data_IF_217116343734
#
_entry.id   IF_217116343734
#
_cell.length_a   1.000
_cell.length_b   1.000
_cell.length_c   1.000
_cell.angle_alpha   90.00
_cell.angle_beta   90.00
_cell.angle_gamma   90.00
#
_symmetry.space_group_name_H-M   'P 1'
#
loop_
_entity.id
_entity.type
_entity.pdbx_description
1 polymer ?
#
# COMPACT_ATOMS: atom_id res chain seq x y z
N UNK A 1 23.86 74.61 -4.85
CA UNK A 1 24.36 73.54 -5.08
C UNK A 1 23.79 72.72 -3.68
N UNK A 2 22.96 72.56 -4.00
CA UNK A 2 22.27 71.15 -2.62
C UNK A 2 22.18 69.60 -3.31
N UNK A 3 23.45 68.80 -2.18
CA UNK A 3 23.71 67.72 -2.70
C UNK A 3 22.83 66.61 -1.85
N UNK A 4 22.09 65.87 -2.66
CA UNK A 4 20.97 65.02 -2.05
C UNK A 4 21.98 63.62 -1.67
N UNK A 5 22.18 63.27 -0.31
CA UNK A 5 22.46 61.75 0.05
C UNK A 5 21.59 61.12 -0.07
N UNK A 6 21.92 59.57 -1.19
CA UNK A 6 20.26 58.86 -0.98
C UNK A 6 21.03 57.49 -0.53
N UNK A 7 20.69 57.24 1.04
CA UNK A 7 21.15 55.85 1.86
C UNK A 7 20.30 54.95 1.05
N UNK A 8 20.86 54.15 0.56
CA UNK A 8 20.69 52.78 0.11
C UNK A 8 20.56 51.95 1.52
N UNK A 9 19.37 51.36 2.07
CA UNK A 9 19.20 50.49 3.24
C UNK A 9 19.01 49.02 2.19
N UNK A 10 20.00 48.21 2.44
CA UNK A 10 19.92 46.97 2.12
C UNK A 10 19.55 45.80 3.28
N UNK A 11 18.02 45.60 2.39
CA UNK A 11 17.60 44.77 3.57
C UNK A 11 17.77 43.23 3.23
N UNK A 12 18.02 42.65 4.11
CA UNK A 12 18.86 41.20 3.91
C UNK A 12 17.53 40.10 4.35
N UNK A 13 16.93 39.63 3.17
CA UNK A 13 15.89 38.80 3.17
C UNK A 13 16.95 37.25 3.90
N UNK A 14 16.68 37.10 5.16
CA UNK A 14 16.92 35.83 5.36
C UNK A 14 16.25 34.65 5.63
N UNK A 15 16.33 34.39 4.40
CA UNK A 15 15.56 32.72 3.71
C UNK A 15 15.52 31.64 4.85
N UNK A 16 14.78 31.64 5.83
CA UNK A 16 14.79 30.73 6.63
C UNK A 16 14.25 29.13 5.68
N UNK A 17 15.49 28.93 5.59
CA UNK A 17 15.23 27.25 4.79
C UNK A 17 14.63 26.33 5.85
N UNK A 18 13.32 26.25 5.51
CA UNK A 18 12.55 24.72 6.49
C UNK A 18 13.37 23.90 5.88
N UNK A 19 14.08 23.12 6.54
CA UNK A 19 14.29 21.71 6.36
C UNK A 19 12.88 20.88 7.33
N UNK A 20 12.07 20.44 6.15
CA UNK A 20 11.41 19.73 6.33
C UNK A 20 11.95 18.41 6.06
N UNK A 21 12.38 18.09 7.24
CA UNK A 21 12.68 16.49 7.23
C UNK A 21 11.79 15.47 7.01
N UNK A 22 12.12 14.80 5.77
CA UNK A 22 10.82 13.85 5.42
C UNK A 22 11.05 12.91 5.85
N UNK A 23 9.73 12.13 6.49
CA UNK A 23 9.30 11.22 7.13
C UNK A 23 9.78 9.69 6.75
N UNK A 24 10.55 9.75 5.15
CA UNK A 24 10.85 9.03 4.01
C UNK A 24 12.78 8.60 4.86
N UNK A 25 13.32 9.48 5.06
CA UNK A 25 14.87 9.19 5.55
C UNK A 25 15.01 8.98 7.14
N UNK A 26 14.00 8.32 7.49
CA UNK A 26 14.15 7.62 8.75
C UNK A 26 15.45 6.74 8.76
N UNK A 27 16.52 6.66 9.61
CA UNK A 27 17.67 5.83 9.85
C UNK A 27 16.91 4.64 9.73
N UNK A 28 16.77 4.19 11.10
CA UNK A 28 15.42 2.95 11.84
C UNK A 28 14.90 2.51 10.49
N UNK A 29 13.99 2.85 9.63
CA UNK A 29 13.47 2.04 8.99
C UNK A 29 13.99 2.12 8.23
N UNK A 30 15.07 2.69 7.63
CA UNK A 30 16.14 1.83 6.33
C UNK A 30 17.26 0.42 6.88
N UNK A 31 17.51 0.88 7.68
CA UNK A 31 18.06 -0.23 9.18
C UNK A 31 17.28 -1.31 8.51
N UNK A 32 15.73 -1.82 9.51
CA UNK A 32 15.23 -2.47 9.46
C UNK A 32 14.62 -3.12 8.07
N UNK A 33 14.71 -2.23 7.22
CA UNK A 33 14.62 -2.63 6.01
C UNK A 33 15.61 -3.13 4.94
N UNK A 34 16.72 -2.93 5.22
CA UNK A 34 18.04 -3.53 4.59
C UNK A 34 17.70 -4.90 5.18
N UNK A 35 17.67 -5.03 6.95
CA UNK A 35 18.06 -6.33 7.76
C UNK A 35 17.00 -6.82 7.90
N UNK A 36 15.98 -7.05 7.11
CA UNK A 36 14.89 -7.94 7.44
C UNK A 36 14.23 -7.94 5.99
N UNK A 37 13.52 -6.83 6.04
CA UNK A 37 12.20 -6.70 4.71
C UNK A 37 12.60 -7.06 3.57
N UNK A 38 14.21 -6.22 3.12
CA UNK A 38 14.53 -6.24 1.59
C UNK A 38 14.47 -7.59 0.86
N UNK A 39 14.45 -8.84 1.43
CA UNK A 39 14.52 -10.13 0.33
C UNK A 39 13.23 -10.39 -0.28
N UNK A 40 12.52 -9.85 0.66
CA UNK A 40 10.90 -10.61 -0.14
C UNK A 40 10.09 -9.54 -0.58
N UNK A 41 10.14 -8.08 0.07
CA UNK A 41 9.36 -7.16 -0.45
C UNK A 41 10.47 -6.10 -1.26
N UNK A 42 11.57 -6.55 -1.61
CA UNK A 42 12.69 -5.25 -2.52
C UNK A 42 12.89 -4.12 -1.06
N UNK A 43 14.26 -3.95 -1.35
CA UNK A 43 14.42 -2.48 -0.75
C UNK A 43 14.02 -1.04 -1.14
N UNK A 44 12.55 -1.18 -2.11
CA UNK A 44 12.51 0.19 -2.42
C UNK A 44 10.51 -0.50 -2.52
N UNK A 45 10.35 -1.66 -1.49
CA UNK A 45 9.02 -2.19 -1.62
C UNK A 45 8.48 -2.17 -3.06
N UNK A 46 9.09 -2.86 -3.66
CA UNK A 46 9.18 -3.46 -4.82
C UNK A 46 9.02 -4.76 -5.32
N UNK A 47 8.19 -5.79 -5.13
CA UNK A 47 8.70 -7.03 -4.77
C UNK A 47 8.78 -7.66 -5.97
N UNK A 48 9.90 -8.39 -6.56
CA UNK A 48 10.22 -9.59 -7.27
C UNK A 48 9.28 -10.59 -7.84
N UNK A 49 8.80 -11.22 -6.62
CA UNK A 49 8.18 -12.62 -5.97
C UNK A 49 6.24 -12.04 -6.12
N UNK A 50 6.07 -12.84 -6.49
CA UNK A 50 4.28 -12.58 -6.77
C UNK A 50 4.02 -13.19 -5.70
N UNK A 51 4.50 -14.02 -4.86
CA UNK A 51 3.34 -14.10 -3.46
C UNK A 51 3.96 -13.67 -2.24
N UNK A 52 4.91 -12.36 -2.06
CA UNK A 52 4.87 -11.45 -1.68
C UNK A 52 4.27 -10.24 -1.75
N UNK A 53 3.49 -9.12 -1.07
CA UNK A 53 3.26 -7.95 -1.84
C UNK A 53 3.97 -7.04 -1.74
N UNK A 54 3.78 -5.90 -2.80
CA UNK A 54 4.47 -4.95 -2.97
C UNK A 54 3.88 -4.03 -2.48
N UNK A 55 4.82 -3.09 -1.53
CA UNK A 55 4.75 -1.78 -0.22
C UNK A 55 5.07 -0.65 -0.85
N UNK A 56 5.61 -0.73 -2.02
CA UNK A 56 5.80 0.75 -2.50
C UNK A 56 4.25 1.57 -2.61
N UNK A 57 4.43 3.17 -2.22
CA UNK A 57 3.06 3.87 -1.96
C UNK A 57 2.15 3.29 -1.39
N UNK A 58 2.42 2.21 -0.59
CA UNK A 58 1.58 1.59 0.01
C UNK A 58 1.19 2.85 1.73
N UNK A 59 -0.31 2.99 2.12
CA UNK A 59 -0.60 3.94 2.95
C UNK A 59 0.10 3.89 4.41
N UNK A 60 0.77 4.81 4.96
CA UNK A 60 1.74 4.44 6.28
C UNK A 60 1.07 3.79 7.47
N UNK A 61 -0.49 4.25 7.39
CA UNK A 61 -1.28 3.78 8.62
C UNK A 61 -2.35 2.57 8.48
N UNK A 62 -1.84 2.21 6.84
CA UNK A 62 -2.43 0.79 6.78
C UNK A 62 -1.40 -0.25 6.86
N UNK A 63 0.18 -0.02 6.78
CA UNK A 63 1.17 -0.85 6.65
C UNK A 63 1.55 -0.64 8.03
N UNK A 64 1.39 0.27 9.03
CA UNK A 64 1.33 0.43 10.91
C UNK A 64 0.84 -0.83 10.97
N UNK A 65 -0.48 -0.92 10.98
CA UNK A 65 -1.75 -1.54 11.28
C UNK A 65 -1.57 -3.04 10.81
N UNK A 66 -1.26 -3.50 9.83
CA UNK A 66 -1.08 -4.56 9.66
C UNK A 66 0.54 -5.29 10.21
N UNK A 67 1.59 -4.77 10.58
CA UNK A 67 2.84 -5.28 11.44
C UNK A 67 2.21 -5.59 12.94
N UNK A 68 1.14 -4.13 13.14
CA UNK A 68 0.62 -4.75 14.34
C UNK A 68 -0.21 -5.82 14.76
N UNK A 69 -0.90 -5.95 13.49
CA UNK A 69 -1.90 -7.06 13.01
C UNK A 69 -0.97 -8.41 13.15
N UNK A 70 0.17 -8.62 12.62
CA UNK A 70 0.95 -9.75 12.52
C UNK A 70 1.45 -10.03 13.79
N UNK A 71 2.35 -8.53 14.57
CA UNK A 71 2.28 -9.39 15.88
C UNK A 71 1.50 -9.54 16.82
N UNK A 72 0.45 -9.00 16.70
CA UNK A 72 -0.60 -9.51 17.25
C UNK A 72 -1.37 -10.86 17.28
N UNK A 73 -1.35 -11.52 16.86
CA UNK A 73 -1.84 -12.46 16.00
C UNK A 73 -2.95 -12.09 15.84
N UNK A 74 -3.66 -11.01 15.35
CA UNK A 74 -4.95 -10.37 15.03
C UNK A 74 -4.49 -11.27 13.50
N UNK A 75 -3.70 -10.62 12.37
CA UNK A 75 -3.34 -11.47 11.38
C UNK A 75 -2.02 -12.50 11.22
N UNK A 76 -2.84 -14.02 10.84
CA UNK A 76 -1.82 -14.93 10.75
C UNK A 76 -0.92 -15.06 10.02
N UNK A 77 0.33 -15.10 9.53
CA UNK A 77 1.34 -15.81 8.74
C UNK A 77 2.45 -16.06 9.50
N UNK A 78 2.91 -17.32 9.25
CA UNK A 78 4.06 -17.93 9.44
C UNK A 78 5.45 -17.44 9.14
N UNK A 79 5.35 -16.12 7.98
CA UNK A 79 6.55 -15.88 7.45
C UNK A 79 6.83 -14.59 8.27
N UNK A 80 5.23 -13.91 8.05
CA UNK A 80 5.37 -12.34 8.87
C UNK A 80 5.80 -12.27 10.20
N UNK A 81 5.09 -13.06 10.99
CA UNK A 81 5.50 -13.03 12.48
C UNK A 81 6.72 -12.81 13.13
N UNK A 82 7.39 -13.84 12.48
CA UNK A 82 8.97 -13.62 13.13
C UNK A 82 9.21 -12.36 12.47
N UNK A 83 9.33 -11.78 11.77
CA UNK A 83 9.88 -10.07 10.95
C UNK A 83 9.28 -9.17 11.99
N UNK A 84 8.39 -9.22 12.66
CA UNK A 84 7.99 -8.35 13.05
C UNK A 84 8.03 -8.24 14.94
N UNK A 85 8.47 -9.57 15.73
CA UNK A 85 8.48 -10.22 16.62
C UNK A 85 8.83 -8.99 17.65
N UNK A 86 10.53 -8.30 17.35
CA UNK A 86 11.07 -7.71 18.14
C UNK A 86 10.95 -5.81 17.86
N UNK A 87 9.95 -5.54 16.97
CA UNK A 87 9.31 -4.10 16.70
C UNK A 87 8.74 -3.78 17.32
N UNK A 88 8.66 -2.52 17.69
CA UNK A 88 7.50 -2.17 18.17
C UNK A 88 6.99 -1.13 17.34
N UNK A 89 5.81 -0.10 18.46
CA UNK A 89 4.83 0.75 17.83
C UNK A 89 5.42 1.88 16.73
N UNK A 90 6.50 2.43 17.25
CA UNK A 90 7.39 3.23 16.60
C UNK A 90 8.30 2.79 15.27
N UNK A 91 8.57 1.54 15.21
CA UNK A 91 9.31 1.11 14.31
C UNK A 91 7.90 0.93 13.38
N UNK A 92 7.05 0.11 13.32
CA UNK A 92 5.47 0.54 12.37
C UNK A 92 5.36 2.01 11.68
N UNK A 93 5.49 2.52 12.23
CA UNK A 93 4.63 3.80 12.31
C UNK A 93 6.20 4.35 11.17
N UNK A 94 7.78 4.46 11.55
CA UNK A 94 8.60 4.33 10.74
C UNK A 94 8.70 3.58 9.29
N UNK A 95 8.67 2.05 9.28
CA UNK A 95 8.33 1.41 8.21
C UNK A 95 7.27 2.00 7.54
N UNK A 96 5.67 2.43 7.45
CA UNK A 96 4.71 2.46 7.39
C UNK A 96 5.37 4.18 6.49
N UNK A 97 5.42 5.02 6.94
CA UNK A 97 5.78 6.34 6.34
C UNK A 97 7.49 5.84 5.53
N UNK A 98 8.04 5.06 5.32
CA UNK A 98 8.88 4.42 4.52
C UNK A 98 8.43 4.08 3.27
N UNK A 99 7.88 2.76 3.05
CA UNK A 99 6.87 2.43 2.10
C UNK A 99 6.14 3.43 1.14
N UNK A 100 5.11 4.36 2.16
CA UNK A 100 4.46 5.11 2.02
C UNK A 100 5.03 6.44 0.65
N UNK A 101 6.47 6.60 0.90
CA UNK A 101 7.46 7.34 0.19
C UNK A 101 7.64 6.78 -1.07
N UNK A 102 7.59 5.25 -0.99
CA UNK A 102 8.19 4.86 -2.36
C UNK A 102 7.62 4.77 -3.61
N UNK A 103 8.21 5.03 -4.61
CA UNK A 103 7.45 5.71 -6.11
C UNK A 103 7.19 4.48 -6.36
N UNK A 104 5.92 4.49 -6.61
CA UNK A 104 5.03 2.65 -7.42
C UNK A 104 5.29 2.70 -8.87
N UNK A 105 5.77 1.71 -9.28
CA UNK A 105 6.08 1.59 -10.72
C UNK A 105 4.59 1.22 -11.73
N UNK A 106 4.45 1.36 -12.93
CA UNK A 106 3.73 0.55 -14.14
C UNK A 106 4.11 -0.53 -13.95
N UNK A 107 3.63 -1.97 -13.89
CA UNK A 107 3.02 -3.10 -13.70
C UNK A 107 2.26 -3.48 -15.05
N UNK A 108 3.08 -4.37 -16.23
CA UNK A 108 2.34 -4.93 -17.27
C UNK A 108 1.81 -6.23 -16.84
N UNK A 109 0.21 -6.28 -17.33
CA UNK A 109 -1.07 -7.17 -16.89
C UNK A 109 -0.74 -8.59 -18.15
N UNK A 110 -0.40 -9.44 -17.18
CA UNK A 110 -0.20 -10.76 -17.95
C UNK A 110 -1.32 -11.33 -18.56
N UNK A 111 -2.64 -10.94 -18.38
CA UNK A 111 -3.98 -11.75 -19.00
C UNK A 111 -4.54 -10.44 -19.19
N UNK A 112 -4.33 -9.87 -20.29
CA UNK A 112 -5.79 -8.30 -20.70
C UNK A 112 -6.88 -8.79 -20.91
N UNK A 113 -7.32 -9.68 -21.19
CA UNK A 113 -8.20 -10.37 -21.38
C UNK A 113 -9.09 -10.71 -20.44
N UNK A 114 -8.68 -11.11 -19.18
CA UNK A 114 -9.09 -11.69 -17.37
C UNK A 114 -9.31 -10.56 -16.87
N UNK A 115 -8.38 -9.27 -17.08
CA UNK A 115 -7.97 -7.87 -16.63
C UNK A 115 -9.28 -7.24 -17.49
N UNK A 116 -9.54 -7.41 -18.36
CA UNK A 116 -11.05 -6.29 -18.37
C UNK A 116 -11.98 -6.78 -18.27
N UNK A 117 -12.40 -8.19 -17.61
CA UNK A 117 -13.95 -9.02 -17.14
C UNK A 117 -13.42 -8.47 -15.14
N UNK A 118 -11.96 -8.45 -14.59
CA UNK A 118 -11.58 -7.77 -13.72
C UNK A 118 -12.21 -6.85 -13.27
N UNK A 119 -11.89 -5.37 -14.71
CA UNK A 119 -12.40 -3.84 -14.68
C UNK A 119 -14.00 -3.93 -13.95
N UNK A 120 -14.65 -4.80 -15.33
CA UNK A 120 -16.13 -4.66 -14.51
C UNK A 120 -16.44 -4.84 -13.77
N UNK A 121 -15.94 -5.64 -12.48
CA UNK A 121 -16.28 -6.66 -11.63
C UNK A 121 -15.78 -5.21 -10.70
N UNK A 122 -14.51 -4.59 -10.82
CA UNK A 122 -14.01 -3.86 -9.81
C UNK A 122 -14.77 -2.62 -9.71
N UNK A 123 -15.46 -2.04 -10.55
CA UNK A 123 -15.95 -0.52 -11.11
C UNK A 123 -17.58 -0.78 -10.73
N UNK A 124 -17.87 -1.75 -10.86
CA UNK A 124 -19.48 -1.84 -11.07
C UNK A 124 -19.89 -3.25 -9.95
N UNK A 125 -18.96 -4.29 -9.78
CA UNK A 125 -19.09 -5.50 -8.74
C UNK A 125 -20.45 -6.55 -9.74
N UNK A 126 -20.96 -7.30 -8.87
CA UNK A 126 -21.98 -8.40 -9.60
C UNK A 126 -23.07 -8.29 -8.89
N UNK A 127 -24.45 -7.69 -9.76
CA UNK A 127 -25.49 -7.09 -9.01
C UNK A 127 -26.15 -8.85 -8.80
N UNK A 128 -25.80 -9.61 -9.75
CA UNK A 128 -26.55 -11.23 -9.75
C UNK A 128 -26.04 -12.17 -8.06
N UNK A 129 -24.99 -12.12 -8.24
CA UNK A 129 -23.84 -12.87 -7.07
C UNK A 129 -24.09 -11.65 -5.64
N UNK A 130 -24.13 -10.20 -5.76
CA UNK A 130 -24.23 -9.33 -5.24
C UNK A 130 -23.08 -8.75 -4.30
N UNK A 131 -21.72 -9.14 -4.99
CA UNK A 131 -20.62 -8.83 -5.45
C UNK A 131 -20.69 -7.18 -4.86
N UNK A 132 -20.34 -6.58 -4.67
CA UNK A 132 -19.91 -4.81 -4.37
C UNK A 132 -18.32 -4.60 -4.87
N UNK A 133 -19.03 -3.49 -5.68
CA UNK A 133 -17.85 -3.02 -6.82
C UNK A 133 -16.62 -2.59 -5.68
N UNK A 134 -15.73 -3.15 -5.97
CA UNK A 134 -14.46 -2.64 -5.36
C UNK A 134 -13.42 -1.42 -5.19
N UNK A 135 -14.38 -0.52 -6.59
CA UNK A 135 -13.70 0.88 -6.19
C UNK A 135 -14.99 1.75 -5.61
N UNK A 136 -15.97 1.67 -4.86
CA UNK A 136 -16.57 2.13 -4.24
C UNK A 136 -15.50 2.36 -2.32
N UNK A 137 -14.83 1.33 -2.16
CA UNK A 137 -14.34 1.33 -1.23
C UNK A 137 -12.54 1.89 -1.41
N UNK A 138 -12.21 1.35 -2.70
CA UNK A 138 -10.59 1.52 -2.86
C UNK A 138 -10.37 2.21 -3.60
N UNK A 139 -11.30 3.21 -4.10
CA UNK A 139 -11.73 4.22 -5.01
C UNK A 139 -11.58 3.56 -6.64
N UNK A 140 -11.86 4.54 -7.57
CA UNK A 140 -11.96 4.02 -9.02
C UNK A 140 -10.37 3.51 -9.46
N UNK A 141 -9.45 3.94 -8.71
CA UNK A 141 -8.04 3.80 -9.48
C UNK A 141 -7.07 2.83 -8.56
N UNK A 142 -7.92 2.50 -7.24
CA UNK A 142 -7.33 1.33 -6.53
C UNK A 142 -6.39 2.03 -5.55
N UNK A 143 -6.40 3.52 -5.28
CA UNK A 143 -5.53 4.21 -4.51
C UNK A 143 -6.17 4.11 -2.92
N UNK A 144 -6.97 3.07 -2.79
CA UNK A 144 -7.80 3.41 -0.95
C UNK A 144 -7.79 4.92 -0.78
N UNK A 145 -7.23 4.55 0.80
CA UNK A 145 -7.07 5.10 1.81
C UNK A 145 -6.15 5.42 2.73
N UNK A 146 -6.30 6.26 3.72
CA UNK A 146 -5.04 6.25 5.18
C UNK A 146 -5.64 5.12 5.60
N UNK A 147 -6.77 4.53 5.64
CA UNK A 147 -7.26 3.38 6.34
C UNK A 147 -7.19 2.33 5.61
N UNK A 148 -8.44 2.36 4.02
CA UNK A 148 -8.07 1.27 3.08
C UNK A 148 -6.75 0.70 2.39
N UNK A 149 -6.37 -0.14 1.67
CA UNK A 149 -5.08 -0.25 1.03
C UNK A 149 -5.35 -0.08 -0.20
N UNK A 150 -3.88 0.79 -0.41
CA UNK A 150 -4.03 0.80 -1.94
C UNK A 150 -3.40 -0.51 -2.49
N UNK A 151 -4.52 -0.94 -3.62
CA UNK A 151 -4.47 -2.17 -4.74
C UNK A 151 -3.65 -2.03 -5.74
N UNK A 152 -4.07 -0.64 -6.30
CA UNK A 152 -3.27 -0.39 -7.55
C UNK A 152 -1.61 -0.64 -7.65
N UNK A 153 -1.71 -1.88 -8.74
CA UNK A 153 -0.21 -2.42 -9.37
C UNK A 153 0.02 -3.11 -8.30
N UNK A 154 -0.75 -3.79 -7.49
CA UNK A 154 -0.31 -5.38 -6.40
C UNK A 154 -0.19 -6.34 -7.31
N UNK A 155 0.29 -7.47 -6.79
CA UNK A 155 0.69 -8.84 -7.52
C UNK A 155 -0.87 -9.42 -7.84
N UNK A 156 -0.81 -10.18 -9.05
CA UNK A 156 -2.59 -10.33 -8.91
C UNK A 156 -2.21 -11.80 -8.45
N UNK A 157 -1.04 -12.70 -8.15
CA UNK A 157 -1.05 -14.13 -7.27
C UNK A 157 -1.24 -13.07 -5.83
N UNK A 158 -0.44 -12.08 -5.16
CA UNK A 158 -0.79 -11.81 -3.98
C UNK A 158 -2.08 -11.48 -3.73
N UNK A 159 -3.27 -11.00 -4.42
CA UNK A 159 -4.41 -10.56 -4.41
C UNK A 159 -5.37 -11.81 -4.56
N UNK A 160 -5.38 -12.49 -5.31
CA UNK A 160 -6.15 -13.77 -5.33
C UNK A 160 -5.66 -14.04 -4.41
N UNK A 161 -4.48 -14.61 -3.82
CA UNK A 161 -4.80 -15.33 -2.27
C UNK A 161 -5.07 -14.33 -1.76
N UNK A 162 -5.25 -12.94 -1.32
CA UNK A 162 -5.81 -12.77 -0.19
C UNK A 162 -7.33 -12.89 -0.07
N UNK A 163 -7.65 -12.68 -1.24
CA UNK A 163 -9.57 -12.96 -1.61
C UNK A 163 -10.32 -14.29 -1.34
N UNK A 164 -8.76 -15.18 -1.29
CA UNK A 164 -9.15 -16.41 -0.88
C UNK A 164 -8.90 -16.53 0.47
N UNK A 165 -7.81 -15.96 1.10
CA UNK A 165 -7.81 -16.06 2.48
C UNK A 165 -8.97 -15.62 3.44
N UNK A 166 -9.67 -14.20 2.74
CA UNK A 166 -10.79 -13.79 3.30
C UNK A 166 -11.87 -14.21 3.10
N UNK A 167 -12.02 -15.41 2.00
CA UNK A 167 -13.47 -16.23 1.76
C UNK A 167 -13.46 -16.91 2.75
N UNK A 168 -12.77 -17.70 3.40
CA UNK A 168 -11.96 -18.64 3.52
C UNK A 168 -11.72 -18.48 5.53
N UNK A 169 -11.81 -17.26 5.72
CA UNK A 169 -11.46 -16.92 7.12
C UNK A 169 -10.18 -17.11 7.61
N UNK A 170 -9.34 -17.24 6.66
CA UNK A 170 -8.30 -17.63 7.23
C UNK A 170 -7.28 -15.93 7.11
N UNK A 171 -8.20 -14.82 6.86
CA UNK A 171 -7.53 -13.26 7.53
C UNK A 171 -9.00 -13.08 7.81
N UNK A 172 -9.10 -12.12 8.75
CA UNK A 172 -10.31 -11.95 9.81
C UNK A 172 -9.92 -10.54 10.15
N UNK A 173 -8.80 -9.67 10.07
CA UNK A 173 -8.35 -8.41 10.44
C UNK A 173 -9.04 -7.26 9.64
N UNK A 174 -10.70 -7.47 9.23
CA UNK A 174 -11.13 -6.34 8.44
C UNK A 174 -12.28 -6.03 8.74
N UNK A 175 -12.94 -6.60 10.12
CA UNK A 175 -13.93 -6.62 10.93
C UNK A 175 -15.04 -7.04 9.68
N UNK A 176 -15.05 -8.46 9.32
CA UNK A 176 -15.66 -9.03 7.96
C UNK A 176 -16.05 -8.23 6.68
N UNK A 177 -15.79 -7.21 6.68
CA UNK A 177 -16.18 -6.27 5.39
C UNK A 177 -15.42 -7.13 4.56
N UNK A 178 -14.06 -7.45 4.13
CA UNK A 178 -13.83 -8.09 3.21
C UNK A 178 -14.13 -9.28 2.79
N UNK A 179 -14.49 -10.38 3.89
CA UNK A 179 -15.16 -11.18 3.68
C UNK A 179 -16.30 -11.44 3.48
N UNK A 180 -16.97 -10.52 4.12
CA UNK A 180 -18.38 -10.28 3.04
C UNK A 180 -18.64 -9.94 1.35
N UNK A 181 -17.56 -9.42 0.89
CA UNK A 181 -17.49 -9.34 -0.16
C UNK A 181 -16.79 -10.55 -0.82
N UNK A 182 -15.60 -11.09 -0.10
CA UNK A 182 -14.89 -11.95 -0.84
C UNK A 182 -15.58 -13.19 -0.49
N UNK A 183 -16.55 -13.70 -0.55
CA UNK A 183 -17.39 -15.15 0.17
C UNK A 183 -18.33 -15.12 -1.47
N UNK A 184 -18.29 -13.64 -1.78
CA UNK A 184 -19.51 -13.92 -3.02
C UNK A 184 -19.15 -13.75 -4.42
N UNK A 185 -17.53 -14.15 -4.50
CA UNK A 185 -16.60 -14.01 -5.35
C UNK A 185 -16.75 -15.83 -5.71
N UNK A 186 -16.84 -15.65 -7.14
CA UNK A 186 -16.76 -16.87 -7.95
C UNK A 186 -14.61 -16.77 -8.39
N UNK A 187 -14.27 -18.60 -8.33
CA UNK A 187 -12.82 -18.47 -8.32
C UNK A 187 -12.46 -17.69 -9.39
N UNK A 188 -13.34 -17.57 -10.63
CA UNK A 188 -12.65 -16.74 -12.20
C UNK A 188 -12.70 -15.19 -11.71
N UNK A 189 -13.83 -14.72 -10.80
CA UNK A 189 -14.13 -13.77 -10.64
C UNK A 189 -12.87 -12.65 -9.73
N UNK A 190 -12.46 -13.83 -8.79
CA UNK A 190 -11.36 -13.26 -8.03
C UNK A 190 -10.53 -13.08 -8.66
N UNK A 191 -9.85 -13.95 -9.37
CA UNK A 191 -8.93 -13.95 -10.40
C UNK A 191 -8.76 -12.73 -11.26
N UNK A 192 -9.58 -12.65 -11.96
CA UNK A 192 -9.90 -11.75 -13.23
C UNK A 192 -9.74 -9.91 -12.78
N UNK A 193 -9.98 -9.97 -10.91
CA UNK A 193 -10.24 -8.49 -10.09
C UNK A 193 -8.67 -8.39 -9.86
N UNK A 194 -7.58 -9.49 -9.45
CA UNK A 194 -6.61 -9.70 -9.43
C UNK A 194 -5.73 -9.67 -10.46
N UNK A 195 -6.04 -9.81 -11.99
CA UNK A 195 -5.39 -9.21 -13.19
C UNK A 195 -5.25 -8.15 -13.23
N UNK A 196 -7.21 -7.47 -13.28
CA UNK A 196 -6.77 -5.88 -13.57
C UNK A 196 -6.35 -5.15 -12.25
N UNK A 197 -6.65 -4.86 -10.99
CA UNK A 197 -5.57 -4.43 -10.08
C UNK A 197 -3.73 -4.42 -10.25
N UNK A 198 -3.74 -5.45 -11.16
CA UNK A 198 -1.71 -5.53 -11.29
C UNK A 198 -1.45 -4.51 -12.38
N UNK A 199 -2.53 -4.10 -13.07
CA UNK A 199 -2.18 -3.00 -13.80
C UNK A 199 -2.61 -2.16 -13.68
N UNK A 200 -3.38 -1.68 -12.55
CA UNK A 200 -4.02 0.09 -12.57
C UNK A 200 -2.25 0.67 -11.62
N UNK A 201 -2.39 2.27 -12.38
CA UNK A 201 -1.33 3.28 -11.68
C UNK A 201 -1.77 3.74 -10.78
#
# INVERSE_FOLDING_TARGET
>A
MKTLVISLTTTAVVTLAVNATRAADNPRAEEIVQGKCFICHGAQGESSSPVFPRLAGQHAQYVARQLADYKSGKRVSSTMKPMVEDLGPEDFKALGAYFESRPTQTHKVDDPELAQMGRFIFMRGNPYSGVAACSGCHGPKGHGTDTLPRLAGQHAQYTENQLKAFNKRERTNDNAIMHGVASKLTELEAKSVAAYISGLE
#
